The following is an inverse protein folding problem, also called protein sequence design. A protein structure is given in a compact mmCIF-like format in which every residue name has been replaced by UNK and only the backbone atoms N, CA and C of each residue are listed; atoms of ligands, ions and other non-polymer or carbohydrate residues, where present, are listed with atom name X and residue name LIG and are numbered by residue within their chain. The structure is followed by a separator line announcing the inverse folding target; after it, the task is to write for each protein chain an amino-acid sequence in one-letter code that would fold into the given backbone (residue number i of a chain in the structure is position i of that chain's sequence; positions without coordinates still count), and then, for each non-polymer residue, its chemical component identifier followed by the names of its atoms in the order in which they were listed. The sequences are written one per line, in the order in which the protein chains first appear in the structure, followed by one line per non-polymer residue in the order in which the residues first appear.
data_IF_569604217234
#
_entry.id   IF_569604217234
#
_cell.length_a   1.000
_cell.length_b   1.000
_cell.length_c   1.000
_cell.angle_alpha   90.00
_cell.angle_beta   90.00
_cell.angle_gamma   90.00
#
_symmetry.space_group_name_H-M   'P 1'
#
loop_
_entity.id
_entity.type
_entity.pdbx_description
1 polymer ?
#
# COMPACT_ATOMS: atom_id res chain seq x y z
N UNK A 1 -9.99 6.24 -12.04
CA UNK A 1 -8.48 6.83 -12.08
C UNK A 1 -7.99 5.88 -11.65
N UNK A 2 -6.48 6.66 -12.52
CA UNK A 2 -5.13 5.55 -12.23
C UNK A 2 -3.93 6.45 -12.31
N UNK A 3 -3.34 6.56 -10.93
CA UNK A 3 -2.10 6.98 -10.88
C UNK A 3 -0.97 6.18 -10.37
N UNK A 4 -0.04 6.94 -11.38
CA UNK A 4 1.46 6.24 -11.07
C UNK A 4 2.35 7.42 -11.04
N UNK A 5 2.95 7.35 -9.89
CA UNK A 5 4.39 7.90 -9.06
C UNK A 5 3.49 8.73 -8.61
N UNK A 6 2.64 9.39 -7.48
CA UNK A 6 1.55 10.02 -7.24
C UNK A 6 3.27 10.83 -5.79
N UNK A 7 3.90 9.73 -5.52
CA UNK A 7 4.63 9.46 -4.26
C UNK A 7 6.29 9.82 -4.96
N UNK A 8 6.18 10.14 -5.99
CA UNK A 8 7.66 11.19 -6.87
C UNK A 8 8.22 12.16 -5.79
N UNK A 9 9.00 12.33 -4.64
CA UNK A 9 9.67 13.49 -4.37
C UNK A 9 9.16 14.10 -2.92
N UNK A 10 7.87 13.27 -2.94
CA UNK A 10 7.25 13.37 -1.12
C UNK A 10 6.95 12.35 -0.27
N UNK A 11 7.30 12.65 1.12
CA UNK A 11 7.31 11.74 1.66
C UNK A 11 6.48 12.08 2.98
N UNK A 12 6.37 11.79 4.53
CA UNK A 12 6.30 11.60 5.67
C UNK A 12 4.39 12.33 5.75
N UNK A 13 4.30 12.93 6.12
CA UNK A 13 2.80 14.00 6.72
C UNK A 13 2.05 14.35 4.65
N UNK A 14 2.48 14.33 4.06
CA UNK A 14 2.64 14.99 2.42
C UNK A 14 1.93 13.68 1.67
N UNK A 15 2.79 12.38 1.86
CA UNK A 15 2.76 11.14 1.17
C UNK A 15 1.19 10.97 1.88
N UNK A 16 1.03 10.68 3.11
CA UNK A 16 -0.01 10.49 3.98
C UNK A 16 -1.40 11.49 3.41
N UNK A 17 -1.01 12.83 3.16
CA UNK A 17 -2.38 13.99 2.94
C UNK A 17 -2.67 13.24 1.36
N UNK A 18 -1.94 12.62 0.89
CA UNK A 18 -2.05 12.03 -0.36
C UNK A 18 -2.89 10.81 -0.62
N UNK A 19 -2.49 10.09 0.33
CA UNK A 19 -3.37 8.53 0.76
C UNK A 19 -5.12 8.93 0.83
N UNK A 20 -4.81 9.91 2.23
CA UNK A 20 -5.99 10.63 2.41
C UNK A 20 -6.87 10.83 1.22
N UNK A 21 -6.19 11.52 0.31
CA UNK A 21 -7.38 12.26 -0.55
C UNK A 21 -7.62 11.19 -1.99
N UNK A 22 -6.87 10.26 -2.32
CA UNK A 22 -6.80 9.04 -3.36
C UNK A 22 -8.03 8.12 -2.16
N UNK A 23 -8.18 7.75 -0.79
CA UNK A 23 -9.57 7.46 0.10
C UNK A 23 -10.26 7.95 -0.28
N UNK A 24 -10.70 9.77 -0.32
CA UNK A 24 -12.09 10.19 -0.68
C UNK A 24 -12.36 10.37 -2.24
N UNK A 25 -10.97 10.09 -2.81
CA UNK A 25 -12.05 10.04 -4.53
C UNK A 25 -12.76 8.97 -4.71
N UNK A 26 -11.93 7.70 -3.56
CA UNK A 26 -12.10 6.18 -3.80
C UNK A 26 -13.84 5.90 -3.23
N UNK A 27 -14.24 6.83 -2.75
CA UNK A 27 -15.62 6.95 -2.06
C UNK A 27 -16.42 6.60 -3.59
N UNK A 28 -16.38 7.54 -4.46
CA UNK A 28 -16.98 7.98 -6.15
C UNK A 28 -16.80 7.15 -7.21
N UNK A 29 -15.60 6.96 -7.23
CA UNK A 29 -14.77 5.83 -8.13
C UNK A 29 -13.94 4.75 -7.91
N UNK A 30 -13.81 4.24 -9.09
CA UNK A 30 -12.95 3.17 -8.82
C UNK A 30 -11.18 4.28 -8.79
N UNK A 31 -10.20 4.03 -8.16
CA UNK A 31 -8.65 4.35 -8.02
C UNK A 31 -7.45 3.09 -8.11
N UNK A 32 -7.11 3.33 -8.96
CA UNK A 32 -5.30 2.01 -8.93
C UNK A 32 -4.58 3.46 -8.80
N UNK A 33 -3.31 3.27 -7.62
CA UNK A 33 -2.15 3.94 -7.91
C UNK A 33 -1.48 2.47 -7.29
N UNK A 34 -0.17 2.77 -8.28
CA UNK A 34 0.94 2.22 -8.14
C UNK A 34 2.32 3.04 -7.55
N UNK A 35 2.81 2.76 -6.13
CA UNK A 35 2.99 3.43 -5.10
C UNK A 35 4.18 2.96 -4.66
N UNK A 36 5.37 3.14 -4.12
CA UNK A 36 6.41 2.68 -3.20
C UNK A 36 6.15 3.17 -1.83
N UNK A 37 5.66 4.15 -1.39
CA UNK A 37 5.28 4.73 -0.03
C UNK A 37 4.24 3.64 0.68
N UNK A 38 4.87 3.29 1.89
CA UNK A 38 4.26 2.75 2.78
C UNK A 38 2.47 3.74 3.13
N UNK A 39 2.77 4.75 3.44
CA UNK A 39 1.74 5.64 3.99
C UNK A 39 0.53 6.04 2.99
N UNK A 40 0.65 6.01 1.80
CA UNK A 40 -0.08 5.34 0.52
C UNK A 40 -0.82 3.97 0.82
N UNK A 41 0.22 3.11 0.59
CA UNK A 41 -0.49 2.22 0.53
C UNK A 41 -1.35 1.72 1.27
N UNK A 42 -1.33 2.31 2.89
CA UNK A 42 -1.98 1.96 3.66
C UNK A 42 -3.67 2.29 3.80
N UNK A 43 -3.66 3.45 2.77
CA UNK A 43 -4.99 4.30 2.63
C UNK A 43 -6.11 3.15 1.59
N UNK A 44 -5.08 2.00 0.93
CA UNK A 44 -5.90 1.46 -0.25
C UNK A 44 -7.23 0.60 0.68
N UNK A 45 -7.92 0.17 -0.29
CA UNK A 45 -9.50 -0.84 0.08
C UNK A 45 -8.89 -2.17 -0.22
N UNK A 46 -7.75 -1.98 -1.17
CA UNK A 46 -7.41 -3.11 -1.26
C UNK A 46 -5.92 -3.02 -1.71
N UNK A 47 -4.61 -4.18 -1.13
CA UNK A 47 -3.29 -3.80 -1.80
C UNK A 47 -2.87 -5.02 -2.24
N UNK A 48 -2.82 -5.11 -3.71
CA UNK A 48 -2.11 -5.70 -4.21
C UNK A 48 -0.63 -5.65 -4.36
N UNK A 49 0.33 -7.18 -3.82
CA UNK A 49 1.16 -7.20 -4.26
C UNK A 49 1.98 -7.49 -5.47
N UNK A 50 3.01 -6.96 -5.63
CA UNK A 50 3.07 -6.64 -7.23
C UNK A 50 4.97 -7.56 -7.60
N UNK A 51 5.18 -8.78 -8.01
CA UNK A 51 6.29 -9.78 -7.49
C UNK A 51 6.69 -10.17 -8.88
N UNK A 52 7.78 -10.74 -8.93
CA UNK A 52 8.32 -11.73 -10.12
C UNK A 52 8.35 -13.16 -9.74
N UNK A 53 7.94 -14.64 -10.84
CA UNK A 53 8.20 -15.58 -11.05
C UNK A 53 8.64 -15.95 -12.17
N UNK A 54 9.81 -16.70 -12.31
CA UNK A 54 10.03 -17.31 -13.45
C UNK A 54 9.54 -18.77 -13.73
N UNK A 55 8.62 -18.57 -14.96
CA UNK A 55 7.73 -20.16 -15.66
C UNK A 55 8.45 -20.10 -16.56
N UNK A 56 8.81 -21.63 -17.02
CA UNK A 56 9.49 -22.34 -18.02
C UNK A 56 10.67 -21.10 -18.78
N UNK A 57 11.62 -20.65 -17.58
CA UNK A 57 12.46 -20.34 -18.11
C UNK A 57 12.14 -18.39 -18.77
N UNK A 58 11.04 -17.79 -18.21
CA UNK A 58 10.65 -16.88 -18.94
C UNK A 58 10.54 -15.95 -17.23
N UNK A 59 10.75 -14.79 -17.16
CA UNK A 59 9.96 -14.26 -16.33
C UNK A 59 8.62 -13.35 -16.23
N UNK A 60 7.79 -13.45 -15.46
CA UNK A 60 6.41 -13.22 -15.75
C UNK A 60 6.45 -12.22 -14.27
N UNK A 61 5.52 -11.33 -14.77
CA UNK A 61 4.96 -10.23 -13.50
C UNK A 61 3.67 -11.10 -12.63
N UNK A 62 3.89 -11.59 -11.45
CA UNK A 62 2.37 -12.13 -10.26
C UNK A 62 1.81 -10.68 -9.61
N UNK A 63 0.45 -10.59 -9.22
CA UNK A 63 -0.21 -9.47 -8.85
C UNK A 63 -0.78 -10.86 -7.55
N UNK A 64 -0.80 -10.71 -6.27
CA UNK A 64 -1.32 -11.52 -5.20
C UNK A 64 -1.83 -10.15 -4.11
N UNK A 65 -3.29 -10.17 -4.00
CA UNK A 65 -4.14 -9.46 -3.41
C UNK A 65 -3.35 -10.00 -1.89
N UNK A 66 -3.71 -8.69 -0.78
CA UNK A 66 -2.74 -8.83 0.06
C UNK A 66 -4.06 -9.07 1.49
N UNK A 67 -4.17 -10.21 2.23
CA UNK A 67 -4.59 -10.29 3.30
C UNK A 67 -4.30 -8.97 4.53
N UNK A 68 -5.20 -9.13 5.56
CA UNK A 68 -4.78 -7.78 6.77
C UNK A 68 -3.06 -8.23 6.90
N UNK A 69 -2.74 -9.47 7.60
CA UNK A 69 -1.55 -9.78 8.23
C UNK A 69 -0.84 -9.85 7.32
N UNK A 70 -0.84 -9.74 5.89
CA UNK A 70 0.31 -9.87 4.90
C UNK A 70 0.35 -8.62 4.53
N UNK A 71 -0.67 -7.48 4.36
CA UNK A 71 -0.90 -6.36 4.48
C UNK A 71 0.29 -5.20 5.57
N UNK A 72 0.32 -5.59 6.42
CA UNK A 72 0.54 -5.17 7.94
C UNK A 72 2.55 -6.10 7.40
N UNK A 73 2.83 -7.46 7.18
CA UNK A 73 4.21 -7.57 6.41
C UNK A 73 4.31 -6.71 5.44
N UNK A 74 3.96 -6.48 4.68
CA UNK A 74 4.46 -5.86 3.18
C UNK A 74 4.72 -4.29 3.91
N UNK A 75 4.07 -3.83 4.39
CA UNK A 75 3.85 -2.25 4.70
C UNK A 75 4.91 -2.24 5.81
N UNK A 76 5.50 -3.53 6.87
CA UNK A 76 6.62 -3.03 7.38
C UNK A 76 7.96 -3.61 6.80
N UNK A 77 7.16 -4.22 5.64
CA UNK A 77 9.04 -4.10 4.65
C UNK A 77 9.33 -3.09 3.85
N UNK A 78 8.07 -2.00 3.65
CA UNK A 78 7.88 -0.86 2.72
C UNK A 78 8.98 0.24 3.44
N UNK A 79 8.55 -0.24 5.40
CA UNK A 79 9.20 0.98 6.08
C UNK A 79 10.72 0.60 6.26
N UNK A 80 11.12 -0.61 7.10
CA UNK A 80 11.83 -1.02 7.26
C UNK A 80 12.71 -1.60 7.04
N UNK A 81 12.66 -2.15 4.76
CA UNK A 81 13.42 -2.51 4.32
C UNK A 81 13.53 -4.10 4.42
N UNK A 82 14.26 -4.87 4.01
CA UNK A 82 14.67 -6.70 3.84
C UNK A 82 14.24 -6.94 4.96
N UNK A 83 14.90 -6.72 6.22
CA UNK A 83 14.60 -7.34 7.36
C UNK A 83 13.29 -6.71 8.42
N UNK A 84 12.91 -6.80 8.34
CA UNK A 84 11.64 -6.67 8.95
C UNK A 84 10.96 -6.88 10.47
N UNK A 85 11.88 -5.76 11.17
CA UNK A 85 12.11 -5.57 12.60
C UNK A 85 10.50 -5.98 12.96
N UNK A 86 10.37 -5.84 14.74
CA UNK A 86 8.75 -6.40 15.35
C UNK A 86 7.99 -4.71 15.88
N UNK A 87 9.51 -3.47 15.63
CA UNK A 87 9.12 -2.35 15.69
C UNK A 87 8.55 -1.69 14.17
N UNK A 88 9.42 -2.46 13.21
CA UNK A 88 8.63 -1.94 11.92
C UNK A 88 7.35 -2.68 11.87
N UNK A 89 7.02 -3.67 12.42
CA UNK A 89 5.40 -4.81 12.02
C UNK A 89 4.59 -3.48 12.97
N UNK A 90 5.26 -3.20 14.10
CA UNK A 90 4.73 -2.26 14.84
C UNK A 90 4.15 -0.77 14.13
N UNK A 91 5.46 0.11 13.93
CA UNK A 91 4.42 1.09 13.05
C UNK A 91 3.76 0.97 11.38
N UNK A 92 4.14 -0.33 11.28
CA UNK A 92 2.53 -0.58 9.99
C UNK A 92 1.40 -1.04 10.97
N UNK A 93 1.03 -1.50 11.53
CA UNK A 93 0.05 -1.61 12.38
C UNK A 93 -0.79 -0.35 12.80
N UNK A 94 0.09 0.75 13.00
CA UNK A 94 -0.71 1.39 13.36
C UNK A 94 -0.89 2.39 12.03
N UNK A 95 -0.61 2.68 10.93
CA UNK A 95 -0.44 3.25 9.75
C UNK A 95 -1.82 2.73 8.59
N UNK A 96 -2.11 1.00 9.15
CA UNK A 96 -2.38 0.48 8.74
C UNK A 96 -4.31 0.77 9.08
N UNK A 97 -4.28 1.14 10.63
CA UNK A 97 -5.17 1.35 11.26
C UNK A 97 -6.03 2.96 10.84
N UNK A 98 -5.09 3.76 10.57
CA UNK A 98 -5.03 5.52 10.37
C UNK A 98 -5.36 5.07 8.98
N UNK A 99 -4.97 4.19 8.28
CA UNK A 99 -5.54 4.05 6.63
C UNK A 99 -7.20 3.06 6.68
N UNK A 100 -7.25 2.66 7.55
CA UNK A 100 -8.27 1.72 7.41
C UNK A 100 -9.45 2.18 7.51
N UNK A 101 -9.50 3.02 9.47
CA UNK A 101 -9.87 4.42 9.53
C UNK A 101 -11.10 5.06 9.25
N UNK A 102 -12.18 4.85 8.02
CA UNK A 102 -13.01 5.25 7.16
C UNK A 102 -13.38 4.90 6.42
N UNK A 103 -14.52 3.92 6.22
CA UNK A 103 -15.25 3.58 5.18
C UNK A 103 -16.22 3.01 5.82
N UNK A 104 -17.11 3.71 5.35
CA UNK A 104 -18.57 2.71 5.32
C UNK A 104 -18.79 1.48 4.63
N UNK A 105 -19.31 0.39 5.32
CA UNK A 105 -19.42 -0.97 4.47
C UNK A 105 -20.76 -0.42 3.62
N UNK A 106 -19.89 -1.32 2.45
CA UNK A 106 -21.23 -1.50 1.43
C UNK A 106 -21.93 -2.50 1.48
#
# INVERSE_FOLDING_TARGET
YVFDEVDTGVGGAVAEAIGRKLREVSRHHQVVCVTHQPQIAAFGHHHLHVSKAVVDGRTHSRLNRLDEPARIQELARMLGGRKVSDAAREAARVLLQEGSGSSPPR
#
